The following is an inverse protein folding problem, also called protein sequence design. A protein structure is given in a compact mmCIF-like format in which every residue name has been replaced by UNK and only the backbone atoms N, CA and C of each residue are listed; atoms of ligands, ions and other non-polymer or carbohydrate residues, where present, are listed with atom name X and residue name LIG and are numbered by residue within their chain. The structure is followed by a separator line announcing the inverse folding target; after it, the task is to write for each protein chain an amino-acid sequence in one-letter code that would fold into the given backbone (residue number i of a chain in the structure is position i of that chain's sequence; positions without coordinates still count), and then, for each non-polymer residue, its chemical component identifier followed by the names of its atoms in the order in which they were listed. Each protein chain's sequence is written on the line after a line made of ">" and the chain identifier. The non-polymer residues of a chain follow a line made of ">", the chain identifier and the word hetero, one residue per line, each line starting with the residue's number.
data_IF_014637578700
#
_entry.id   IF_014637578700
#
_cell.length_a   1.000
_cell.length_b   1.000
_cell.length_c   1.000
_cell.angle_alpha   90.00
_cell.angle_beta   90.00
_cell.angle_gamma   90.00
#
_symmetry.space_group_name_H-M   'P 1'
#
loop_
_entity.id
_entity.type
_entity.pdbx_description
1 polymer ?
#
# COMPACT_ATOMS: atom_id res chain seq x y z
N UNK A 1 -31.23 -0.33 0.68
CA UNK A 1 -30.70 -0.27 -0.42
C UNK A 1 -29.26 0.55 -0.89
N UNK A 2 -29.27 1.31 -0.12
CA UNK A 2 -27.92 2.00 -0.41
C UNK A 2 -27.09 1.29 1.01
N UNK A 3 -27.22 0.49 1.93
CA UNK A 3 -26.66 0.02 2.64
C UNK A 3 -25.80 -1.56 2.00
N UNK A 4 -26.65 -1.67 1.09
CA UNK A 4 -26.21 -2.86 0.30
C UNK A 4 -25.28 -2.97 -0.25
N UNK A 5 -25.50 -1.68 -1.51
CA UNK A 5 -24.40 -1.71 -2.71
C UNK A 5 -23.38 -0.69 -1.93
N UNK A 6 -23.61 -0.69 -1.08
CA UNK A 6 -21.97 0.46 -0.48
C UNK A 6 -21.17 -1.05 0.20
N UNK A 7 -21.97 -2.26 1.03
CA UNK A 7 -21.40 -3.20 1.32
C UNK A 7 -20.72 -4.02 0.04
N UNK A 8 -21.62 -4.04 -0.60
CA UNK A 8 -21.28 -4.69 -2.45
C UNK A 8 -19.51 -4.05 -2.61
N UNK A 9 -19.95 -2.79 -2.38
CA UNK A 9 -18.66 -1.80 -3.18
C UNK A 9 -17.75 -1.97 -2.36
N UNK A 10 -17.54 -2.07 -1.26
CA UNK A 10 -16.64 -2.58 -0.07
C UNK A 10 -16.10 -3.67 -0.29
N UNK A 11 -16.62 -4.84 -0.52
CA UNK A 11 -16.43 -6.19 -0.86
C UNK A 11 -15.36 -6.07 -2.23
N UNK A 12 -16.09 -5.88 -3.04
CA UNK A 12 -15.01 -5.30 -4.29
C UNK A 12 -13.97 -4.80 -4.35
N UNK A 13 -13.99 -4.08 -3.32
CA UNK A 13 -12.44 -2.98 -3.49
C UNK A 13 -11.42 -3.80 -2.71
N UNK A 14 -12.05 -4.30 -1.36
CA UNK A 14 -11.02 -5.54 -0.93
C UNK A 14 -10.32 -6.26 -2.08
N UNK A 15 -11.46 -7.38 -2.93
CA UNK A 15 -10.79 -7.98 -3.04
C UNK A 15 -9.72 -7.53 -4.28
N UNK A 16 -10.03 -6.33 -4.62
CA UNK A 16 -9.53 -5.26 -5.50
C UNK A 16 -7.88 -5.12 -5.16
N UNK A 17 -8.00 -4.55 -4.04
CA UNK A 17 -6.76 -4.21 -3.74
C UNK A 17 -5.92 -5.45 -2.80
N UNK A 18 -6.40 -6.98 -2.51
CA UNK A 18 -5.72 -7.53 -1.77
C UNK A 18 -5.05 -8.16 -3.45
N UNK A 19 -5.99 -8.74 -4.59
CA UNK A 19 -5.38 -8.25 -5.83
C UNK A 19 -4.27 -7.59 -6.26
N UNK A 20 -4.46 -6.17 -6.13
CA UNK A 20 -3.33 -5.33 -6.44
C UNK A 20 -2.14 -5.16 -5.68
N UNK A 21 -2.87 -5.77 -4.23
CA UNK A 21 -1.28 -5.89 -3.23
C UNK A 21 -0.64 -7.31 -4.14
N UNK A 22 -1.15 -8.39 -3.95
CA UNK A 22 -0.68 -9.60 -4.63
C UNK A 22 0.56 -9.30 -5.62
N UNK A 23 0.05 -8.49 -7.23
CA UNK A 23 0.78 -7.92 -8.14
C UNK A 23 1.62 -6.97 -7.51
N UNK A 24 1.96 -6.26 -6.98
CA UNK A 24 2.88 -5.63 -5.92
C UNK A 24 4.00 -6.18 -5.59
N UNK A 25 3.90 -7.03 -4.74
CA UNK A 25 4.30 -8.04 -3.90
C UNK A 25 5.16 -8.50 -5.66
N UNK A 26 4.49 -9.50 -5.96
CA UNK A 26 5.42 -9.68 -7.57
C UNK A 26 6.04 -8.72 -8.08
N UNK A 27 5.76 -7.60 -8.05
CA UNK A 27 6.63 -6.75 -8.77
C UNK A 27 7.88 -6.64 -8.20
N UNK A 28 7.65 -6.73 -6.90
CA UNK A 28 9.06 -6.45 -6.04
C UNK A 28 9.88 -7.42 -5.95
N UNK A 29 8.85 -8.75 -5.93
CA UNK A 29 10.31 -10.05 -5.93
C UNK A 29 11.12 -10.07 -7.31
N UNK A 30 10.04 -9.67 -8.31
CA UNK A 30 10.95 -9.76 -10.21
C UNK A 30 11.16 -8.18 -10.34
N UNK A 31 11.58 -7.61 -9.86
CA UNK A 31 12.21 -6.16 -10.11
C UNK A 31 13.56 -6.25 -10.38
N UNK A 32 14.21 -6.20 -11.27
CA UNK A 32 15.51 -6.16 -11.78
C UNK A 32 16.28 -5.23 -11.43
N UNK A 33 15.95 -3.97 -10.85
CA UNK A 33 16.09 -2.58 -10.67
C UNK A 33 16.18 -2.64 -9.35
N UNK A 34 16.38 -1.95 -8.37
CA UNK A 34 16.90 -1.66 -6.86
C UNK A 34 15.51 -0.28 -7.13
N UNK A 35 15.02 0.90 -7.95
CA UNK A 35 14.50 1.59 -8.34
C UNK A 35 12.91 0.90 -8.40
N UNK A 36 12.91 -0.34 -9.01
CA UNK A 36 11.82 -0.96 -8.97
C UNK A 36 11.76 -1.67 -8.06
N UNK A 37 11.91 -2.06 -7.41
CA UNK A 37 11.77 -2.52 -6.04
C UNK A 37 11.32 -1.40 -4.79
N UNK A 38 12.00 -0.05 -5.21
CA UNK A 38 11.67 0.77 -4.00
C UNK A 38 9.95 1.04 -4.30
N UNK A 39 9.92 1.27 -5.77
CA UNK A 39 8.45 1.96 -6.41
C UNK A 39 7.42 0.79 -5.98
N UNK A 40 8.13 -0.31 -6.27
CA UNK A 40 6.94 -1.59 -6.08
C UNK A 40 6.79 -1.27 -4.09
N UNK A 41 7.50 -1.56 -3.36
CA UNK A 41 7.17 -0.86 -2.36
C UNK A 41 6.70 -0.34 -1.26
N UNK A 42 6.80 1.13 -2.30
CA UNK A 42 5.66 2.21 -2.13
C UNK A 42 4.45 1.56 -2.68
N UNK A 43 3.85 1.09 -3.81
CA UNK A 43 3.12 0.88 -4.18
C UNK A 43 1.90 0.21 -3.16
N UNK A 44 2.84 -0.64 -2.14
CA UNK A 44 2.36 -1.86 -1.38
C UNK A 44 1.99 -0.96 0.02
N UNK A 45 2.58 -0.16 0.44
CA UNK A 45 2.59 0.71 1.14
C UNK A 45 1.22 1.42 1.17
N UNK A 46 0.83 2.17 -0.18
CA UNK A 46 -0.43 2.73 -0.51
C UNK A 46 -1.22 1.90 0.03
N UNK A 47 -1.37 0.46 -0.98
CA UNK A 47 -2.37 -0.53 -0.83
C UNK A 47 -2.64 -1.06 -0.05
N UNK A 48 -1.74 -1.62 1.44
CA UNK A 48 -2.47 -1.30 2.38
C UNK A 48 -2.80 -0.68 3.15
N UNK A 49 -2.71 0.73 3.13
CA UNK A 49 -3.45 2.28 3.74
C UNK A 49 -4.66 1.81 3.26
N UNK A 50 -4.80 1.72 2.21
CA UNK A 50 -5.99 1.74 1.37
C UNK A 50 -6.96 0.45 2.21
N UNK A 51 -6.79 -0.48 2.03
CA UNK A 51 -7.36 -1.85 2.55
C UNK A 51 -7.03 -1.77 4.04
N UNK A 52 -6.69 -0.93 4.43
CA UNK A 52 -6.98 -0.56 5.95
C UNK A 52 -7.91 0.21 6.13
N UNK A 53 -8.21 1.02 5.05
CA UNK A 53 -9.51 1.89 5.00
C UNK A 53 -10.74 1.28 5.08
N UNK A 54 -10.57 0.69 3.95
CA UNK A 54 -11.36 0.06 3.49
C UNK A 54 -12.06 -1.26 4.45
N UNK A 55 -11.59 -1.94 5.36
CA UNK A 55 -11.68 -3.37 6.45
C UNK A 55 -12.22 -1.82 7.68
N UNK A 56 -11.78 -0.62 7.76
CA UNK A 56 -11.98 0.24 9.08
C UNK A 56 -13.76 0.45 8.63
N UNK A 57 -14.20 0.77 7.37
CA UNK A 57 -14.76 0.97 7.14
C UNK A 57 -16.18 -0.20 6.76
N UNK A 58 -15.90 -1.22 6.15
CA UNK A 58 -16.69 -2.37 6.47
C UNK A 58 -17.20 -2.77 8.14
N UNK A 59 -16.12 -2.70 8.99
CA UNK A 59 -16.45 -2.56 10.30
C UNK A 59 -16.81 -1.67 11.20
N UNK A 60 -16.62 -0.49 10.81
CA UNK A 60 -17.04 0.71 11.37
C UNK A 60 -15.96 1.04 12.68
N UNK A 61 -14.77 0.30 12.72
CA UNK A 61 -13.96 0.75 13.45
C UNK A 61 -12.81 1.73 13.33
N UNK A 62 -12.70 2.75 14.60
CA UNK A 62 -11.65 4.15 14.10
C UNK A 62 -10.29 2.85 14.63
N UNK A 63 -10.21 2.22 14.99
CA UNK A 63 -8.94 1.79 14.82
C UNK A 63 -7.97 1.42 13.95
N UNK A 64 -8.68 1.20 12.85
CA UNK A 64 -8.09 0.65 11.58
C UNK A 64 -7.59 2.21 10.96
N UNK A 65 -8.59 3.32 11.29
CA UNK A 65 -8.56 3.93 10.59
C UNK A 65 -6.69 4.66 10.84
N UNK A 66 -6.97 4.58 12.36
CA UNK A 66 -5.41 5.33 12.85
C UNK A 66 -4.14 4.33 12.35
N UNK A 67 -4.71 3.06 12.06
CA UNK A 67 -3.70 2.64 11.55
C UNK A 67 -3.41 2.61 10.36
N UNK A 68 -4.49 2.97 9.33
CA UNK A 68 -3.65 3.36 7.65
C UNK A 68 -3.05 4.86 8.29
N UNK A 69 -3.30 5.46 8.88
CA UNK A 69 -2.49 6.61 8.69
C UNK A 69 -0.89 6.31 9.42
N UNK A 70 -0.35 5.02 10.53
CA UNK A 70 0.70 4.76 11.18
C UNK A 70 1.51 4.39 9.57
N UNK A 71 0.30 3.39 8.79
CA UNK A 71 1.16 3.03 7.73
C UNK A 71 1.20 3.65 6.78
N UNK A 72 0.66 5.30 6.91
CA UNK A 72 0.91 6.25 5.73
C UNK A 72 2.21 7.02 5.89
N UNK A 73 2.37 7.04 7.06
CA UNK A 73 4.02 7.57 7.54
C UNK A 73 4.56 7.31 7.58
N UNK A 74 4.63 6.02 7.98
CA UNK A 74 5.98 5.40 8.01
C UNK A 74 6.26 4.22 6.20
N UNK A 75 5.64 4.69 5.68
CA UNK A 75 5.67 4.82 4.32
C UNK A 75 5.99 5.25 3.56
N UNK A 76 5.40 6.82 3.98
CA UNK A 76 6.37 8.22 3.26
C UNK A 76 7.76 7.98 3.52
N UNK A 77 8.22 7.92 5.48
CA UNK A 77 9.21 8.05 5.53
C UNK A 77 10.28 7.31 4.52
N UNK A 78 9.51 5.68 4.97
CA UNK A 78 10.62 4.70 4.41
C UNK A 78 11.00 5.11 2.65
N UNK A 79 9.69 5.40 1.95
CA UNK A 79 10.18 5.59 0.92
C UNK A 79 11.04 6.97 0.32
N UNK A 80 11.20 7.72 1.44
CA UNK A 80 11.87 9.42 0.90
C UNK A 80 13.36 8.17 1.07
N UNK A 81 13.83 7.82 2.30
CA UNK A 81 14.85 7.34 2.59
C UNK A 81 15.56 6.76 1.63
N UNK A 82 14.54 5.34 1.18
CA UNK A 82 15.01 4.53 0.20
C UNK A 82 15.28 5.11 -0.84
N UNK A 83 14.74 6.42 -1.41
CA UNK A 83 14.91 7.32 -2.40
C UNK A 83 16.13 7.42 -2.58
N UNK A 84 16.40 8.45 -1.37
CA UNK A 84 17.61 9.16 -1.29
C UNK A 84 18.42 8.20 -1.42
N UNK A 85 18.33 7.09 -0.32
CA UNK A 85 19.92 5.82 -0.49
C UNK A 85 19.90 5.07 -1.84
N UNK A 86 19.25 5.15 -2.70
CA UNK A 86 18.85 5.19 -3.96
C UNK A 86 19.81 6.04 -4.69
N UNK A 87 19.49 7.16 -4.67
CA UNK A 87 20.26 8.02 -5.70
C UNK A 87 22.07 8.16 -5.04
N UNK A 88 22.03 8.11 -3.66
CA UNK A 88 23.40 8.39 -3.47
C UNK A 88 24.14 6.55 -3.84
N UNK A 89 23.60 5.71 -3.78
CA UNK A 89 24.06 4.53 -4.20
C UNK A 89 24.31 4.30 -5.76
N UNK A 90 23.42 4.64 -6.28
CA UNK A 90 23.84 4.98 -8.41
C UNK A 90 25.10 5.64 -7.91
N UNK A 91 25.47 6.05 -7.24
CA UNK A 91 26.14 7.43 -7.52
C UNK A 91 27.73 6.52 -6.88
N UNK A 92 27.99 5.75 -5.93
CA UNK A 92 28.73 4.95 -5.56
C UNK A 92 29.16 3.67 -6.00
N UNK A 93 27.99 3.07 -6.67
CA UNK A 93 28.02 2.37 -7.20
C UNK A 93 28.70 2.15 -9.08
#
# INVERSE_FOLDING_TARGET
>A
MTAELLRFALGYAQIALILALALACWRMLRGPRAQDRVLALDTMYSIAMLLFLVIGMVNGNVFFFEGALVIAVLGFVTTVCAAKFLMRGEVIE
#
